data_IF_544173377062
#
_entry.id   IF_544173377062
#
_cell.length_a   1.000
_cell.length_b   1.000
_cell.length_c   1.000
_cell.angle_alpha   90.00
_cell.angle_beta   90.00
_cell.angle_gamma   90.00
#
_symmetry.space_group_name_H-M   'P 1'
#
loop_
_entity.id
_entity.type
_entity.pdbx_description
1 polymer ?
#
# COMPACT_ATOMS: atom_id res chain seq x y z
N UNK A 1 9.72 3.51 -17.42
CA UNK A 1 9.23 2.26 -16.86
C UNK A 1 7.79 2.89 -16.85
N UNK A 2 6.83 1.70 -17.35
CA UNK A 2 5.31 2.04 -17.25
C UNK A 2 4.44 1.71 -15.97
N UNK A 3 3.07 2.35 -15.51
CA UNK A 3 2.48 1.54 -14.50
C UNK A 3 1.65 0.64 -15.01
N UNK A 4 1.94 -0.32 -14.18
CA UNK A 4 1.27 -1.69 -13.90
C UNK A 4 0.46 -2.19 -12.97
N UNK A 5 -0.53 -3.33 -13.24
CA UNK A 5 -1.15 -3.68 -11.88
C UNK A 5 -0.73 -5.21 -12.26
N UNK A 6 -0.71 -5.56 -11.04
CA UNK A 6 -0.55 -7.39 -10.69
C UNK A 6 -1.71 -8.04 -10.53
N UNK A 7 -2.15 -9.57 -11.08
CA UNK A 7 -2.96 -10.73 -10.07
C UNK A 7 -1.62 -11.36 -9.16
N UNK A 8 -1.68 -11.22 -7.89
CA UNK A 8 -0.89 -12.16 -7.04
C UNK A 8 -0.19 -11.56 -7.45
N UNK A 9 0.61 -10.79 -7.29
CA UNK A 9 1.84 -11.07 -7.86
C UNK A 9 2.76 -10.96 -8.89
N UNK A 10 2.05 -12.34 -9.95
CA UNK A 10 2.44 -12.39 -10.71
C UNK A 10 2.38 -12.45 -12.50
N UNK A 11 0.83 -12.72 -12.53
CA UNK A 11 0.67 -11.66 -14.16
C UNK A 11 0.87 -10.37 -14.07
N UNK A 12 1.58 -9.85 -14.49
CA UNK A 12 1.50 -7.99 -15.03
C UNK A 12 0.71 -7.49 -16.11
N UNK A 13 -0.12 -6.04 -15.54
CA UNK A 13 -1.20 -5.56 -16.66
C UNK A 13 -0.72 -4.34 -17.19
N UNK A 14 -0.47 -3.63 -18.24
CA UNK A 14 0.18 -2.27 -18.30
C UNK A 14 -1.04 -1.70 -17.85
N UNK A 15 -1.04 -0.64 -17.40
CA UNK A 15 -2.13 0.40 -17.33
C UNK A 15 -1.75 1.64 -17.88
N UNK A 16 -0.66 2.00 -18.43
CA UNK A 16 -0.32 3.08 -18.73
C UNK A 16 0.84 3.89 -18.36
N UNK A 17 1.23 5.46 -18.55
CA UNK A 17 1.57 5.92 -18.06
C UNK A 17 1.64 6.61 -16.63
N UNK A 18 2.46 6.44 -15.72
CA UNK A 18 2.64 6.86 -14.41
C UNK A 18 2.06 8.37 -13.69
N UNK A 19 2.20 9.30 -14.65
CA UNK A 19 2.14 10.84 -14.40
C UNK A 19 0.63 11.00 -15.47
N UNK A 20 0.21 10.35 -16.54
CA UNK A 20 -0.88 10.44 -16.63
C UNK A 20 -1.67 10.11 -15.63
N UNK A 21 -1.54 9.12 -15.28
CA UNK A 21 -2.74 8.47 -14.43
C UNK A 21 -2.69 9.33 -12.99
N UNK A 22 -1.21 9.78 -12.88
CA UNK A 22 -1.12 10.68 -11.67
C UNK A 22 -2.42 12.07 -11.58
N UNK A 23 -2.46 12.80 -13.15
CA UNK A 23 -3.26 14.04 -13.48
C UNK A 23 -4.18 12.94 -13.43
N UNK A 24 -4.83 12.11 -14.07
CA UNK A 24 -6.40 11.83 -13.74
C UNK A 24 -6.93 11.25 -12.38
N UNK A 25 -6.20 10.99 -11.61
CA UNK A 25 -6.60 10.52 -9.91
C UNK A 25 -6.79 11.85 -9.46
N UNK A 26 -6.04 12.94 -9.17
CA UNK A 26 -5.53 14.18 -9.54
C UNK A 26 -7.41 15.28 -9.53
N UNK A 27 -7.89 15.00 -11.13
CA UNK A 27 -9.20 15.02 -11.64
C UNK A 27 -10.68 14.48 -10.97
N UNK A 28 -10.40 13.63 -9.96
CA UNK A 28 -10.98 13.19 -9.58
C UNK A 28 -10.87 12.98 -8.09
N UNK A 29 -10.18 14.04 -7.54
CA UNK A 29 -10.06 14.41 -6.03
C UNK A 29 -9.97 13.38 -4.92
N UNK A 30 -8.77 12.11 -5.59
CA UNK A 30 -8.49 11.32 -4.59
C UNK A 30 -7.79 11.31 -3.57
N UNK A 31 -8.49 10.95 -2.17
CA UNK A 31 -7.64 10.88 -1.10
C UNK A 31 -6.31 11.14 -0.58
N UNK A 32 -5.62 10.10 -1.38
CA UNK A 32 -4.43 9.65 -1.34
C UNK A 32 -3.89 8.36 -2.01
N UNK A 33 -2.77 8.85 -2.64
CA UNK A 33 -1.41 7.25 -3.47
C UNK A 33 -0.99 7.21 -2.87
N UNK A 34 -0.67 5.86 -3.09
CA UNK A 34 0.71 5.04 -2.78
C UNK A 34 0.92 4.08 -3.86
N UNK A 35 2.79 4.83 -4.55
CA UNK A 35 3.27 4.90 -5.62
C UNK A 35 4.43 3.55 -5.17
N UNK A 36 4.33 2.41 -5.23
CA UNK A 36 5.00 1.14 -5.14
C UNK A 36 5.58 1.06 -6.58
N UNK A 37 7.42 1.28 -6.60
CA UNK A 37 8.15 0.59 -7.43
C UNK A 37 8.37 -0.97 -6.95
N UNK A 38 7.77 -2.06 -7.68
CA UNK A 38 7.55 -3.21 -7.63
C UNK A 38 8.52 -3.86 -7.93
N UNK A 39 9.85 -3.27 -8.90
CA UNK A 39 11.12 -3.90 -9.53
C UNK A 39 11.93 -3.75 -8.73
N UNK A 40 12.04 -2.44 -8.17
CA UNK A 40 13.43 -2.01 -7.47
C UNK A 40 14.14 -3.04 -6.38
N UNK A 41 13.41 -3.29 -5.67
CA UNK A 41 14.10 -4.42 -4.55
C UNK A 41 14.18 -5.64 -5.19
N UNK A 42 13.79 -5.93 -5.95
CA UNK A 42 14.26 -7.31 -6.50
C UNK A 42 15.76 -7.47 -7.80
N UNK A 43 15.62 -5.52 -8.33
CA UNK A 43 16.57 -5.79 -9.47
C UNK A 43 17.63 -5.05 -8.53
N UNK A 44 17.92 -5.31 -7.35
CA UNK A 44 18.66 -4.22 -6.45
C UNK A 44 19.24 -3.18 -6.79
N UNK A 45 17.75 -2.41 -7.13
CA UNK A 45 17.86 -0.68 -7.06
C UNK A 45 17.06 0.00 -6.15
N UNK A 46 18.11 1.41 -5.85
CA UNK A 46 17.43 1.92 -5.04
C UNK A 46 16.28 2.50 -5.85
N UNK A 47 15.86 3.80 -5.15
CA UNK A 47 13.87 4.44 -5.35
C UNK A 47 14.65 5.16 -6.68
N UNK A 48 13.34 5.44 -7.27
CA UNK A 48 13.26 5.96 -8.49
C UNK A 48 13.11 7.54 -8.07
N UNK A 49 14.21 8.15 -7.40
CA UNK A 49 14.20 9.79 -7.41
C UNK A 49 13.30 10.72 -8.94
N UNK A 50 13.91 10.24 -9.69
CA UNK A 50 13.20 11.26 -11.05
C UNK A 50 11.97 10.48 -11.33
N UNK A 51 11.43 9.60 -11.10
CA UNK A 51 9.88 9.39 -11.49
C UNK A 51 9.24 10.19 -9.66
N UNK A 52 9.87 9.71 -8.97
CA UNK A 52 9.11 10.51 -7.57
C UNK A 52 8.90 11.98 -8.10
N UNK A 53 9.96 12.99 -8.54
CA UNK A 53 10.31 14.05 -8.79
C UNK A 53 8.83 14.65 -9.47
N UNK A 54 8.80 14.27 -10.49
CA UNK A 54 7.75 14.03 -11.75
C UNK A 54 6.34 13.99 -11.38
N UNK A 55 6.05 12.89 -10.44
CA UNK A 55 4.95 12.85 -9.72
C UNK A 55 4.15 13.92 -8.96
N UNK A 56 5.61 14.29 -7.73
CA UNK A 56 5.02 15.25 -7.42
C UNK A 56 4.90 16.50 -7.71
N UNK A 57 5.83 16.74 -8.91
CA UNK A 57 5.40 17.99 -9.72
C UNK A 57 3.78 18.28 -10.35
N UNK A 58 3.37 16.85 -10.38
CA UNK A 58 2.25 16.83 -10.72
C UNK A 58 1.14 16.28 -10.04
N UNK A 59 1.32 15.61 -8.74
CA UNK A 59 0.03 15.17 -7.65
C UNK A 59 -0.46 16.39 -6.83
N UNK A 60 -1.93 17.09 -6.43
CA UNK A 60 -1.87 17.83 -5.70
C UNK A 60 -2.89 17.04 -4.63
N UNK A 61 -2.52 15.70 -4.32
CA UNK A 61 -3.44 15.18 -3.29
C UNK A 61 -1.64 14.23 -2.72
N UNK A 62 -2.39 14.56 -1.30
CA UNK A 62 -0.95 13.47 -0.63
C UNK A 62 -0.57 12.40 -1.11
N UNK A 63 0.75 11.69 -1.37
CA UNK A 63 1.37 10.65 -1.73
C UNK A 63 2.47 10.17 -1.02
N UNK A 64 2.26 8.90 -1.03
CA UNK A 64 3.52 7.74 -0.59
C UNK A 64 4.33 7.18 -1.08
N UNK A 65 5.83 6.96 -1.54
CA UNK A 65 6.32 5.91 -2.15
C UNK A 65 7.17 4.70 -1.78
N UNK A 66 7.13 3.84 -2.40
CA UNK A 66 7.76 2.49 -2.08
C UNK A 66 8.47 2.12 -3.11
N UNK A 67 9.59 1.29 -2.50
CA UNK A 67 10.21 0.83 -3.90
C UNK A 67 11.86 0.90 -3.40
N UNK A 68 12.58 -0.09 -3.35
CA UNK A 68 13.76 -0.18 -3.48
C UNK A 68 14.71 0.49 -2.02
N UNK A 69 13.84 0.93 -0.82
CA UNK A 69 14.51 1.96 0.00
C UNK A 69 15.22 0.64 0.97
N UNK A 70 16.59 1.21 1.42
CA UNK A 70 17.68 0.28 2.14
C UNK A 70 18.51 0.94 3.21
N UNK A 71 18.25 2.51 2.51
CA UNK A 71 18.83 3.28 3.62
C UNK A 71 18.61 4.62 4.01
N UNK A 72 18.51 5.17 5.08
CA UNK A 72 18.33 6.58 6.21
C UNK A 72 18.31 7.29 5.17
N UNK A 73 19.84 7.88 4.50
CA UNK A 73 19.90 8.37 3.18
C UNK A 73 18.80 9.00 2.04
N UNK A 74 18.52 7.39 1.81
CA UNK A 74 17.67 7.19 0.98
C UNK A 74 16.24 7.51 1.41
N UNK A 75 15.67 7.82 2.29
CA UNK A 75 14.66 7.81 3.07
C UNK A 75 14.42 9.34 3.00
N UNK A 76 15.60 10.17 3.50
CA UNK A 76 16.04 11.21 3.47
C UNK A 76 15.53 12.20 2.46
N UNK A 77 16.58 11.85 1.34
CA UNK A 77 16.60 12.47 -0.12
C UNK A 77 14.80 12.36 -0.44
N UNK A 78 14.39 10.95 -0.16
CA UNK A 78 12.43 11.35 -0.79
C UNK A 78 11.71 12.12 -0.10
N UNK A 79 11.91 12.08 1.35
CA UNK A 79 10.85 13.63 2.11
C UNK A 79 11.87 15.02 1.78
N UNK A 80 13.00 14.64 1.84
CA UNK A 80 13.13 16.56 0.99
C UNK A 80 12.38 16.61 -0.10
N UNK A 81 12.51 15.59 -0.95
CA UNK A 81 11.78 15.57 -2.64
C UNK A 81 10.56 16.01 -2.36
N UNK A 82 9.98 16.26 -1.47
CA UNK A 82 8.25 16.81 -0.91
C UNK A 82 7.08 15.57 -0.71
N UNK A 83 7.66 14.31 -0.91
CA UNK A 83 6.67 13.58 -0.62
C UNK A 83 5.75 13.21 0.98
N UNK A 84 5.26 12.76 1.13
CA UNK A 84 4.45 13.23 2.52
C UNK A 84 4.99 12.01 3.15
N UNK A 85 4.87 10.43 2.47
CA UNK A 85 5.38 9.54 3.06
C UNK A 85 5.78 8.57 2.47
N UNK A 86 6.73 7.65 3.39
CA UNK A 86 8.15 6.48 2.58
C UNK A 86 7.68 5.24 2.98
N UNK A 87 6.92 4.56 1.74
CA UNK A 87 6.77 3.29 2.55
C UNK A 87 7.96 2.36 2.35
N UNK A 88 8.34 1.44 3.46
CA UNK A 88 9.28 0.54 3.54
C UNK A 88 8.81 -1.13 3.67
N UNK A 89 9.20 -1.71 2.76
CA UNK A 89 8.94 -3.11 3.25
C UNK A 89 9.97 -3.98 3.11
N UNK A 90 10.52 -4.45 1.87
CA UNK A 90 11.76 -5.74 1.92
C UNK A 90 12.71 -5.47 2.81
N UNK A 91 13.30 -4.28 3.07
CA UNK A 91 14.09 -4.17 4.16
C UNK A 91 13.87 -4.40 5.53
N UNK A 92 12.53 -4.09 5.95
CA UNK A 92 11.91 -4.43 7.43
C UNK A 92 12.20 -6.11 7.85
N UNK A 93 12.39 -6.83 6.66
CA UNK A 93 12.30 -8.28 7.52
C UNK A 93 13.55 -8.72 7.19
N UNK A 94 14.58 -7.83 7.01
CA UNK A 94 16.06 -8.05 7.71
C UNK A 94 16.59 -6.86 8.33
N UNK A 95 16.13 -5.88 8.48
CA UNK A 95 16.23 -4.97 9.69
C UNK A 95 15.52 -4.03 10.10
N UNK A 96 14.67 -4.07 10.57
CA UNK A 96 13.83 -3.24 11.42
C UNK A 96 15.17 -1.99 12.11
N UNK A 97 15.66 -2.21 12.52
CA UNK A 97 16.17 -0.57 12.85
C UNK A 97 16.45 0.75 12.10
N UNK A 98 16.20 0.39 10.48
CA UNK A 98 16.09 1.02 9.36
C UNK A 98 14.98 1.90 10.15
N UNK A 99 13.52 1.13 10.40
CA UNK A 99 12.67 2.07 10.68
C UNK A 99 12.54 2.81 12.04
N UNK A 100 13.29 2.19 13.33
CA UNK A 100 13.41 2.59 14.45
C UNK A 100 14.65 4.05 14.30
N UNK A 101 15.37 4.11 13.38
CA UNK A 101 16.15 4.97 13.38
C UNK A 101 15.59 6.26 12.46
N UNK A 102 14.94 5.95 11.34
CA UNK A 102 14.23 6.49 10.88
C UNK A 102 12.83 7.29 11.25
N UNK A 103 12.28 6.90 12.33
CA UNK A 103 10.91 7.41 12.94
C UNK A 103 11.90 8.68 14.07
N UNK A 104 12.51 8.15 14.18
CA UNK A 104 13.89 9.20 15.69
C UNK A 104 14.37 10.68 14.73
N UNK A 105 14.75 10.52 12.98
CA UNK A 105 14.99 11.27 12.72
C UNK A 105 14.15 12.08 12.41
N UNK A 106 12.91 11.90 11.65
CA UNK A 106 12.41 12.02 10.21
C UNK A 106 10.66 12.32 10.99
N UNK A 107 10.28 11.51 11.89
CA UNK A 107 8.96 11.52 12.78
C UNK A 107 8.39 10.21 12.21
N UNK A 108 7.40 9.72 13.11
CA UNK A 108 6.85 8.19 12.82
C UNK A 108 5.80 8.81 11.51
N UNK A 109 5.31 9.71 11.78
CA UNK A 109 4.19 10.27 10.42
C UNK A 109 4.28 10.26 8.65
N UNK A 110 5.89 10.12 9.29
CA UNK A 110 6.53 10.16 7.33
C UNK A 110 7.07 9.12 7.27
N UNK A 111 6.47 7.67 8.12
CA UNK A 111 6.93 6.47 7.48
C UNK A 111 5.64 5.48 7.66
N UNK A 112 5.62 4.31 6.75
CA UNK A 112 4.55 3.48 6.37
C UNK A 112 5.29 2.12 6.05
N UNK A 113 4.95 0.94 7.39
CA UNK A 113 5.54 -0.11 6.93
C UNK A 113 4.53 -0.91 6.74
N UNK A 114 4.71 -1.40 5.39
CA UNK A 114 4.31 -2.05 4.19
C UNK A 114 4.60 -3.77 4.79
N UNK A 115 3.82 -4.50 4.74
CA UNK A 115 3.92 -6.00 4.86
C UNK A 115 2.62 -6.99 3.80
N UNK A 116 3.70 -7.16 3.08
CA UNK A 116 2.73 -8.30 2.39
C UNK A 116 2.34 -9.82 2.83
N UNK A 117 1.24 -10.00 3.27
CA UNK A 117 0.38 -11.33 3.55
C UNK A 117 0.18 -11.96 2.20
N UNK A 118 0.43 -13.45 2.11
CA UNK A 118 0.09 -15.05 1.76
C UNK A 118 -0.48 -15.78 2.65
N UNK A 119 -1.08 -16.53 1.64
CA UNK A 119 -1.04 -18.07 2.62
C UNK A 119 -0.37 -18.92 2.07
N UNK A 120 0.12 -20.09 2.86
CA UNK A 120 0.66 -21.23 2.56
C UNK A 120 -0.16 -22.50 2.51
N UNK A 121 0.20 -23.97 2.01
CA UNK A 121 -0.10 -24.45 1.42
C UNK A 121 -1.28 -25.11 2.71
N UNK A 122 -0.84 -25.11 3.74
CA UNK A 122 -2.05 -25.30 5.00
C UNK A 122 -3.18 -23.99 5.43
N UNK A 123 -3.16 -22.78 4.55
CA UNK A 123 -3.68 -22.02 4.32
C UNK A 123 -3.68 -20.96 5.36
N UNK A 124 -2.42 -21.20 6.13
CA UNK A 124 -2.21 -20.17 7.06
C UNK A 124 -1.46 -18.70 6.79
N UNK A 125 -1.64 -17.97 7.09
CA UNK A 125 -1.41 -16.23 6.84
C UNK A 125 0.30 -16.55 7.33
N UNK A 126 1.10 -16.31 6.36
CA UNK A 126 2.60 -15.93 6.10
C UNK A 126 3.36 -14.46 5.60
N UNK A 127 4.23 -14.23 6.32
CA UNK A 127 4.87 -13.29 5.30
C UNK A 127 5.40 -13.18 3.92
N UNK A 128 4.96 -12.61 3.00
CA UNK A 128 5.59 -13.19 1.67
C UNK A 128 6.75 -11.72 1.43
N UNK A 129 7.79 -12.21 0.85
CA UNK A 129 9.08 -11.65 0.34
C UNK A 129 9.08 -11.56 -0.92
N UNK A 130 8.53 -10.12 -1.85
CA UNK A 130 8.80 -9.98 -2.82
C UNK A 130 9.89 -10.35 -3.63
N UNK A 131 11.13 -9.52 -3.30
CA UNK A 131 12.92 -9.22 -4.10
C UNK A 131 12.84 -11.01 -3.79
N UNK A 132 12.48 -12.14 -2.70
CA UNK A 132 12.64 -13.58 -3.44
C UNK A 132 11.36 -14.41 -4.16
N UNK A 133 10.48 -13.53 -4.17
CA UNK A 133 9.50 -14.03 -4.19
C UNK A 133 8.88 -15.83 -3.59
N UNK A 134 8.97 -15.18 -2.42
CA UNK A 134 9.20 -17.05 -1.26
C UNK A 134 8.12 -16.11 -0.24
N UNK A 135 7.44 -17.84 0.79
CA UNK A 135 6.68 -17.49 2.10
C UNK A 135 8.28 -17.06 3.08
N UNK A 136 7.97 -16.36 3.81
CA UNK A 136 9.01 -16.35 4.74
C UNK A 136 8.66 -16.89 6.01
N UNK A 137 9.10 -17.46 7.04
CA UNK A 137 9.28 -17.81 8.19
C UNK A 137 9.47 -17.29 9.18
N UNK A 138 9.14 -15.99 9.51
CA UNK A 138 8.41 -15.17 10.44
C UNK A 138 7.12 -15.07 10.66
N UNK A 139 6.32 -15.21 11.42
CA UNK A 139 5.40 -15.11 12.57
C UNK A 139 4.79 -13.53 12.01
N UNK A 140 3.50 -13.74 11.30
CA UNK A 140 2.91 -12.05 10.62
C UNK A 140 3.11 -11.95 12.26
N UNK A 141 2.20 -11.87 13.21
CA UNK A 141 1.84 -10.83 14.59
C UNK A 141 2.89 -10.98 15.35
N UNK A 142 3.83 -11.70 14.91
CA UNK A 142 5.41 -11.00 15.87
C UNK A 142 5.97 -10.08 15.22
N UNK A 143 6.00 -10.29 13.69
CA UNK A 143 6.53 -8.78 12.69
C UNK A 143 5.65 -7.44 13.11
N UNK A 144 4.22 -7.57 13.04
CA UNK A 144 3.50 -6.23 13.23
C UNK A 144 3.59 -5.75 14.46
N UNK A 145 4.00 -6.69 16.14
CA UNK A 145 4.25 -6.24 17.17
C UNK A 145 5.70 -5.45 16.64
N UNK A 146 6.66 -5.96 16.65
CA UNK A 146 7.86 -5.14 15.67
C UNK A 146 7.83 -4.17 15.21
N UNK A 147 7.10 -4.04 14.25
CA UNK A 147 6.88 -2.71 13.21
C UNK A 147 6.36 -1.60 14.58
N UNK A 148 4.86 -2.17 15.15
CA UNK A 148 4.20 -1.18 15.97
C UNK A 148 4.96 -0.65 17.09
N UNK A 149 5.98 -1.47 17.46
CA UNK A 149 7.19 -0.96 18.29
C UNK A 149 8.45 -0.13 18.03
N UNK A 150 8.13 0.16 16.67
CA UNK A 150 9.16 0.25 16.46
C UNK A 150 9.61 1.75 15.41
N UNK A 151 8.52 2.41 15.82
CA UNK A 151 8.08 3.97 15.27
C UNK A 151 7.35 4.28 14.08
N UNK A 152 6.65 3.30 13.57
CA UNK A 152 6.20 3.29 12.35
C UNK A 152 4.95 3.91 12.85
N UNK A 153 4.57 5.56 11.48
CA UNK A 153 3.35 6.30 11.94
C UNK A 153 2.14 5.46 11.13
N UNK A 154 2.10 4.76 10.67
CA UNK A 154 1.11 3.42 9.83
C UNK A 154 1.39 1.92 9.33
N UNK A 155 0.67 1.23 9.05
CA UNK A 155 1.08 -0.27 8.50
C UNK A 155 -0.25 -0.44 7.58
N UNK A 156 0.94 -1.05 6.26
CA UNK A 156 0.09 -0.82 5.09
C UNK A 156 -0.16 -2.85 4.76
N UNK A 157 -0.61 -3.43 4.73
CA UNK A 157 -1.20 -4.76 4.93
C UNK A 157 -1.34 -4.87 3.51
N UNK A 158 -0.83 -5.71 2.43
CA UNK A 158 -1.18 -6.38 1.44
C UNK A 158 -1.60 -7.79 1.30
N UNK A 159 -3.19 -8.10 0.53
CA UNK A 159 -3.09 -9.77 0.66
C UNK A 159 -2.82 -9.87 -0.43
N UNK A 160 -1.50 -10.67 -0.64
CA UNK A 160 -1.06 -11.00 -1.90
C UNK A 160 -1.68 -11.77 -2.40
N UNK A 161 -2.69 -13.03 -1.69
CA UNK A 161 -3.43 -14.05 -2.57
C UNK A 161 -4.61 -13.64 -2.90
N UNK A 162 -5.30 -11.89 -2.38
CA UNK A 162 -6.78 -11.47 -2.69
C UNK A 162 -5.89 -10.25 -4.05
N UNK A 163 -5.09 -10.34 -4.30
CA UNK A 163 -4.95 -9.07 -5.15
C UNK A 163 -5.37 -9.61 -6.27
N UNK A 164 -5.74 -8.13 -6.69
CA UNK A 164 -6.62 -8.20 -8.31
C UNK A 164 -7.35 -9.68 -8.50
N UNK A 165 -7.72 -10.06 -7.49
CA UNK A 165 -9.17 -10.79 -7.72
C UNK A 165 -10.57 -10.71 -7.87
N UNK A 166 -10.44 -9.26 -7.38
CA UNK A 166 -12.09 -8.63 -6.70
C UNK A 166 -13.00 -9.74 -5.60
N UNK A 167 -12.64 -10.20 -4.81
CA UNK A 167 -13.29 -11.31 -3.89
C UNK A 167 -13.81 -10.92 -2.49
N UNK A 168 -13.54 -9.31 -2.50
CA UNK A 168 -13.35 -8.84 -1.09
C UNK A 168 -12.51 -8.75 -0.36
N UNK A 169 -12.23 -8.11 0.45
CA UNK A 169 -10.64 -8.21 1.31
C UNK A 169 -11.08 -9.61 2.51
N UNK A 170 -9.81 -9.29 2.82
CA UNK A 170 -9.57 -10.77 3.91
C UNK A 170 -10.50 -10.12 5.61
N UNK A 171 -11.47 -10.19 5.74
CA UNK A 171 -12.47 -9.35 7.36
C UNK A 171 -11.72 -10.49 8.17
N UNK A 172 -11.97 -11.44 8.17
CA UNK A 172 -11.69 -12.48 9.59
C UNK A 172 -10.00 -11.72 9.78
N UNK A 173 -8.67 -12.15 8.57
CA UNK A 173 -8.15 -12.07 9.15
C UNK A 173 -7.33 -10.86 9.16
N UNK A 174 -8.09 -9.42 8.87
CA UNK A 174 -8.31 -7.58 9.48
C UNK A 174 -8.47 -7.99 10.76
N UNK A 175 -9.28 -8.14 10.69
CA UNK A 175 -10.12 -8.13 12.61
C UNK A 175 -9.21 -8.50 13.40
N UNK A 176 -8.48 -9.88 13.12
CA UNK A 176 -7.47 -10.72 13.67
C UNK A 176 -6.37 -9.81 14.05
N UNK A 177 -5.13 -8.94 13.23
CA UNK A 177 -4.51 -8.72 12.74
C UNK A 177 -4.12 -7.25 13.60
N UNK A 178 -5.30 -6.53 13.30
CA UNK A 178 -5.72 -5.07 14.01
C UNK A 178 -5.41 -5.08 15.32
N UNK A 179 -5.48 -6.25 16.24
CA UNK A 179 -5.81 -6.25 17.59
C UNK A 179 -4.03 -5.97 17.86
N UNK A 180 -3.06 -6.05 16.78
CA UNK A 180 -1.69 -6.63 17.06
C UNK A 180 -1.08 -5.21 16.64
N UNK A 181 -2.03 -4.23 16.54
CA UNK A 181 -1.19 -2.61 16.09
C UNK A 181 -2.01 -1.54 17.43
N UNK A 182 -1.50 -0.60 17.62
CA UNK A 182 -2.33 0.63 18.36
C UNK A 182 -2.03 2.06 17.09
N UNK A 183 -0.92 1.58 16.14
CA UNK A 183 -1.85 2.68 14.89
C UNK A 183 -1.98 2.46 13.67
N UNK A 184 -2.60 3.36 12.98
CA UNK A 184 -3.48 3.32 11.30
C UNK A 184 -3.32 2.11 10.77
N UNK A 185 -4.10 1.44 10.79
CA UNK A 185 -3.65 0.08 9.41
C UNK A 185 -4.63 0.46 8.29
N UNK A 186 -3.60 0.73 6.96
CA UNK A 186 -4.49 0.59 6.03
C UNK A 186 -4.17 -0.97 5.16
N UNK A 187 -5.70 -1.49 4.36
CA UNK A 187 -5.41 -2.46 4.16
C UNK A 187 -5.95 -2.60 2.75
N UNK A 188 -5.05 -3.65 1.97
CA UNK A 188 -5.12 -3.52 0.38
C UNK A 188 -5.26 -4.62 -0.17
N UNK A 189 -5.88 -5.14 -1.16
CA UNK A 189 -6.21 -6.09 -1.50
C UNK A 189 -7.20 -7.19 -2.29
N UNK A 190 -7.77 -7.51 -2.79
CA UNK A 190 -9.25 -8.06 -2.91
C UNK A 190 -10.25 -7.07 -3.66
N UNK A 191 -10.67 -5.66 -2.87
CA UNK A 191 -12.05 -4.94 -3.33
C UNK A 191 -12.09 -5.15 -4.91
N UNK A 192 -13.48 -5.19 -4.21
CA UNK A 192 -14.23 -5.65 -5.69
C UNK A 192 -15.28 -4.48 -6.25
N UNK A 193 -15.72 -3.69 -4.68
CA UNK A 193 -16.96 -2.46 -4.81
C UNK A 193 -16.44 -1.71 -3.73
N UNK A 194 -17.09 -0.46 -3.99
CA UNK A 194 -17.41 0.45 -3.25
C UNK A 194 -17.82 -0.22 -1.44
N UNK A 195 -18.58 -0.68 -1.17
CA UNK A 195 -19.15 -1.07 -0.60
C UNK A 195 -17.92 -1.98 0.43
N UNK A 196 -17.14 -2.77 -0.48
CA UNK A 196 -15.58 -3.63 0.42
C UNK A 196 -15.07 -2.64 1.20
N UNK A 197 -14.74 -1.66 0.67
CA UNK A 197 -14.19 -0.30 1.15
C UNK A 197 -14.50 -0.21 2.59
N UNK A 198 -16.12 0.06 2.91
CA UNK A 198 -16.39 0.76 4.05
C UNK A 198 -16.48 -0.62 4.74
N UNK A 199 -16.64 -2.01 4.43
CA UNK A 199 -16.80 -3.22 5.08
C UNK A 199 -15.96 -3.36 6.18
N UNK A 200 -14.31 -3.05 4.88
CA UNK A 200 -13.19 -3.27 5.98
C UNK A 200 -12.86 -2.33 7.13
N UNK A 201 -13.03 -1.19 6.86
CA UNK A 201 -12.89 -0.30 8.04
C UNK A 201 -13.54 -0.82 9.36
N UNK A 202 -14.99 -1.61 9.19
CA UNK A 202 -15.72 -1.80 10.45
C UNK A 202 -14.75 -3.45 10.87
N UNK A 203 -13.77 -3.79 9.92
CA UNK A 203 -13.07 -4.79 10.50
C UNK A 203 -11.96 -4.60 11.32
N UNK A 204 -11.68 -3.47 11.33
CA UNK A 204 -10.12 -2.98 11.94
C UNK A 204 -8.92 -2.06 11.47
N UNK A 205 -9.63 -1.66 9.47
CA UNK A 205 -8.84 -1.27 9.22
C UNK A 205 -9.49 -0.04 9.45
N UNK A 206 -8.24 1.15 9.79
CA UNK A 206 -8.23 2.66 9.12
C UNK A 206 -8.50 2.97 8.08
N UNK A 207 -7.96 2.46 7.21
CA UNK A 207 -8.17 3.09 5.82
C UNK A 207 -8.12 1.53 4.89
N UNK A 208 -8.99 1.84 3.55
CA UNK A 208 -8.85 0.77 2.86
C UNK A 208 -8.51 1.54 1.57
N UNK A 209 -7.64 0.81 0.89
CA UNK A 209 -6.60 0.75 -0.52
C UNK A 209 -7.47 -0.38 -1.66
N UNK A 210 -7.30 -0.08 -2.81
CA UNK A 210 -7.51 -0.55 -3.59
C UNK A 210 -6.45 0.17 -5.27
N UNK A 211 -6.42 -1.05 -6.01
CA UNK A 211 -5.39 -0.92 -6.78
C UNK A 211 -6.26 -0.70 -8.23
N UNK A 212 -6.83 -2.27 -8.31
CA UNK A 212 -8.01 -3.04 -9.37
C UNK A 212 -9.38 -2.58 -9.51
N UNK A 213 -9.60 -2.13 -8.45
CA UNK A 213 -10.79 -1.48 -8.24
C UNK A 213 -11.26 -0.22 -8.93
N UNK A 214 -9.73 0.92 -8.58
CA UNK A 214 -9.95 2.43 -9.14
C UNK A 214 -8.51 2.10 -10.75
N UNK A 215 -8.07 0.73 -11.44
CA UNK A 215 -8.08 1.07 -12.43
C UNK A 215 -8.24 0.25 -13.52
N UNK A 216 -9.57 -0.81 -13.32
CA UNK A 216 -10.09 -1.37 -14.56
C UNK A 216 -11.24 -1.44 -14.31
N UNK A 217 -12.20 -1.66 -15.74
CA UNK A 217 -13.45 -1.75 -15.58
C UNK A 217 -13.81 -3.37 -15.21
N UNK A 218 -14.61 -3.66 -14.43
CA UNK A 218 -14.86 -4.87 -13.64
C UNK A 218 -15.64 -5.62 -15.22
N UNK A 219 -16.41 -5.02 -15.66
CA UNK A 219 -17.65 -5.35 -16.79
C UNK A 219 -16.63 -5.50 -18.24
N UNK A 220 -15.62 -4.60 -18.10
CA UNK A 220 -15.27 -4.82 -19.92
C UNK A 220 -14.20 -5.31 -19.86
N UNK A 221 -13.10 -5.51 -18.64
CA UNK A 221 -12.20 -6.13 -18.27
C UNK A 221 -10.39 -5.36 -18.77
N UNK A 222 -10.97 -3.99 -18.94
CA UNK A 222 -10.40 -3.03 -19.76
C UNK A 222 -9.50 -2.20 -19.05
N UNK A 223 -8.56 -1.17 -18.80
CA UNK A 223 -7.51 -0.33 -18.26
C UNK A 223 -8.73 0.99 -18.16
N UNK A 224 -9.46 1.09 -16.77
CA UNK A 224 -10.34 2.26 -16.68
C UNK A 224 -9.82 2.69 -15.43
N UNK A 225 -9.37 4.54 -15.49
CA UNK A 225 -8.67 5.05 -14.35
C UNK A 225 -10.01 5.32 -13.55
N UNK A 226 -10.56 5.17 -12.49
CA UNK A 226 -11.96 5.95 -11.78
C UNK A 226 -12.01 6.12 -10.35
N UNK A 227 -12.14 6.73 -9.41
CA UNK A 227 -12.33 6.96 -8.52
C UNK A 227 -14.28 7.26 -8.31
N UNK A 228 -14.43 6.88 -6.77
CA UNK A 228 -15.59 7.06 -6.51
C UNK A 228 -15.83 8.89 -6.60
N UNK A 229 -16.61 9.49 -6.08
CA UNK A 229 -17.21 10.89 -6.20
C UNK A 229 -17.13 10.88 -5.05
N UNK A 230 -17.01 12.34 -4.52
CA UNK A 230 -16.67 12.41 -2.78
C UNK A 230 -18.09 12.46 -1.96
N UNK A 231 -19.16 12.82 -2.83
CA UNK A 231 -20.82 12.40 -2.08
C UNK A 231 -21.00 11.18 -1.71
N UNK A 232 -20.33 10.47 -2.83
CA UNK A 232 -20.39 8.64 -2.61
C UNK A 232 -19.85 8.23 -1.68
N UNK A 233 -18.27 8.61 -1.33
CA UNK A 233 -17.92 8.46 -0.28
C UNK A 233 -18.32 9.09 1.37
N UNK A 234 -18.97 10.34 1.25
CA UNK A 234 -19.19 10.52 2.09
C UNK A 234 -20.61 9.79 2.87
N UNK A 235 -22.13 9.48 1.46
CA UNK A 235 -22.80 8.42 1.71
C UNK A 235 -22.40 7.64 2.37
N UNK A 236 -21.28 6.78 1.88
CA UNK A 236 -20.75 5.53 2.38
C UNK A 236 -20.35 5.53 3.60
N UNK A 237 -19.67 6.54 4.21
CA UNK A 237 -18.71 6.40 5.05
C UNK A 237 -18.99 7.16 6.45
N UNK A 238 -20.04 8.56 6.13
CA UNK A 238 -20.94 9.59 7.19
C UNK A 238 -22.09 9.13 7.25
N UNK A 239 -23.01 7.86 7.86
CA UNK A 239 -24.36 8.17 7.81
C UNK A 239 -24.81 9.73 8.01
N UNK A 240 -26.30 10.15 7.30
CA UNK A 240 -26.44 11.62 8.00
C UNK A 240 -27.13 11.54 8.72
N UNK A 241 -26.01 11.99 10.14
CA UNK A 241 -26.65 12.38 11.66
C UNK A 241 -28.29 13.56 10.82
N UNK A 242 -29.08 13.13 10.70
CA UNK A 242 -29.83 13.92 10.78
C UNK A 242 -31.37 13.64 11.73
#
# INVERSE_FOLDING_TARGET
GGLGKTIKFKKRIYLGDPINTVKLYNDMEVDEIIVLDITASKDNKGPNFELVENIRNEAFMPFAYGGGITSQNEIEVLINSGIEKVVINSQLQKNIALLENSAKEFGSQSLIASVDINLNLFGKSVIYSHSTNKNLKIKVEEHLMKINESGAGEVFLNFVYKDGTWSGYDLELTSKLSRFLSIPLIVCGGASSTEDLKEITTHGADAAAAGSLFSFSKKEGGVLINYPESKQLDSLFYDKIY
#
